data_IF_435158216866
#
_entry.id   IF_435158216866
#
_cell.length_a   1.000
_cell.length_b   1.000
_cell.length_c   1.000
_cell.angle_alpha   90.00
_cell.angle_beta   90.00
_cell.angle_gamma   90.00
#
_symmetry.space_group_name_H-M   'P 1'
#
loop_
_entity.id
_entity.type
_entity.pdbx_description
1 polymer ?
#
# COMPACT_ATOMS: atom_id res chain seq x y z
N UNK A 1 -4.10 10.21 -6.08
CA UNK A 1 -4.24 8.96 -5.92
C UNK A 1 -4.14 8.45 -4.58
N UNK A 2 -5.09 8.35 -3.78
CA UNK A 2 -4.92 7.85 -2.44
C UNK A 2 -5.84 6.77 -2.16
N UNK A 3 -5.50 5.52 -2.86
CA UNK A 3 -6.20 3.99 -2.80
C UNK A 3 -7.16 4.11 -1.32
N UNK A 4 -6.95 4.28 -0.31
CA UNK A 4 -7.17 4.38 0.95
C UNK A 4 -6.25 2.92 1.54
N UNK A 5 -5.28 2.62 1.17
CA UNK A 5 -4.08 1.58 1.42
C UNK A 5 -3.44 2.33 2.30
N UNK A 6 -2.82 3.57 1.99
CA UNK A 6 -2.02 4.31 2.94
C UNK A 6 -2.09 4.42 4.08
N UNK A 7 -1.18 3.76 5.00
CA UNK A 7 -1.41 4.04 6.59
C UNK A 7 -0.11 4.69 7.19
N UNK A 8 -0.42 5.74 8.32
CA UNK A 8 0.72 6.35 8.62
C UNK A 8 0.98 6.19 10.13
N UNK A 9 2.16 6.03 10.41
CA UNK A 9 2.66 5.20 11.69
C UNK A 9 3.59 6.51 12.32
N UNK A 10 3.33 6.89 13.75
CA UNK A 10 4.48 7.74 14.69
C UNK A 10 4.85 6.73 15.43
N UNK A 11 6.06 6.86 15.16
CA UNK A 11 7.42 5.98 15.97
C UNK A 11 7.46 6.64 17.19
N UNK A 12 8.03 6.07 17.96
CA UNK A 12 8.13 6.86 19.46
C UNK A 12 9.72 7.35 18.73
N UNK A 13 10.32 8.56 19.39
CA UNK A 13 11.42 8.77 19.21
C UNK A 13 12.08 9.42 20.51
N UNK A 14 13.07 8.47 20.94
CA UNK A 14 13.79 8.54 22.18
C UNK A 14 14.51 9.25 22.07
N UNK A 15 14.77 10.36 23.35
CA UNK A 15 16.21 10.99 23.53
C UNK A 15 17.10 10.50 23.57
N UNK A 16 18.20 9.27 23.91
CA UNK A 16 19.24 8.93 23.01
C UNK A 16 19.31 8.05 21.91
N UNK A 17 18.29 8.33 20.90
CA UNK A 17 18.50 7.87 19.45
C UNK A 17 19.37 8.86 18.94
N UNK A 18 20.93 8.11 17.83
CA UNK A 18 22.38 8.56 18.01
C UNK A 18 20.86 9.88 16.26
N UNK A 19 20.16 9.63 16.01
CA UNK A 19 19.59 10.23 14.45
C UNK A 19 18.43 10.94 14.87
N UNK A 20 18.29 12.07 14.25
CA UNK A 20 17.17 13.05 13.66
C UNK A 20 15.36 11.85 13.49
N UNK A 21 14.73 12.40 14.73
CA UNK A 21 13.33 11.59 14.51
C UNK A 21 12.79 11.38 13.38
N UNK A 22 12.05 10.66 12.76
CA UNK A 22 11.55 10.31 11.81
C UNK A 22 9.96 10.43 12.10
N UNK A 23 9.13 11.27 11.72
CA UNK A 23 8.09 12.04 12.66
C UNK A 23 7.17 11.22 12.18
N UNK A 24 7.03 10.65 11.04
CA UNK A 24 5.91 9.70 10.75
C UNK A 24 6.45 8.75 9.19
N UNK A 25 6.37 7.76 9.66
CA UNK A 25 6.54 6.53 8.21
C UNK A 25 4.93 6.21 7.70
N UNK A 26 5.24 6.04 6.39
CA UNK A 26 4.04 6.02 5.53
C UNK A 26 3.93 4.75 5.16
N UNK A 27 3.28 3.28 4.79
CA UNK A 27 3.20 2.08 4.33
C UNK A 27 2.29 2.19 3.84
N UNK A 28 2.50 1.66 2.89
CA UNK A 28 1.27 0.98 1.38
C UNK A 28 1.32 -0.27 2.15
N UNK A 29 -0.41 -0.52 3.07
CA UNK A 29 -1.41 -1.52 3.88
C UNK A 29 -2.03 -2.29 2.83
N UNK A 30 -1.84 -3.69 1.73
CA UNK A 30 -2.52 -4.28 1.27
C UNK A 30 -4.07 -4.37 1.76
N UNK A 31 -4.74 -4.70 1.01
CA UNK A 31 -6.08 -4.58 1.18
C UNK A 31 -6.34 -6.34 2.18
N UNK A 32 -5.57 -7.30 1.40
CA UNK A 32 -5.36 -8.45 2.32
C UNK A 32 -5.02 -8.64 3.03
N UNK A 33 -4.65 -7.80 4.20
CA UNK A 33 -4.44 -7.46 5.47
C UNK A 33 -5.72 -7.18 6.55
N UNK A 34 -7.20 -6.95 5.78
CA UNK A 34 -8.17 -7.03 6.18
C UNK A 34 -9.22 -7.47 5.72
N UNK A 35 -9.18 -8.44 4.78
CA UNK A 35 -9.87 -9.20 4.34
C UNK A 35 -9.77 -10.74 5.04
N UNK A 36 -10.70 -10.95 5.94
CA UNK A 36 -10.19 -12.29 6.67
C UNK A 36 -10.68 -13.64 6.05
N UNK A 37 -11.71 -13.37 4.45
CA UNK A 37 -11.63 -14.43 4.04
C UNK A 37 -12.14 -14.25 2.44
N UNK A 38 -12.01 -14.82 1.29
CA UNK A 38 -12.61 -14.08 0.24
C UNK A 38 -13.87 -14.49 0.27
N UNK A 39 -15.18 -13.63 -0.02
CA UNK A 39 -16.45 -14.65 -0.23
C UNK A 39 -16.51 -14.80 -1.24
N UNK A 40 -17.75 -15.99 -1.83
CA UNK A 40 -18.35 -16.14 -2.96
C UNK A 40 -18.74 -14.99 -3.87
N UNK A 41 -18.68 -15.05 -5.34
CA UNK A 41 -18.66 -14.57 -6.12
C UNK A 41 -17.90 -12.94 -5.72
N UNK A 42 -17.03 -13.01 -5.72
CA UNK A 42 -16.39 -11.55 -5.49
C UNK A 42 -15.79 -11.27 -6.66
N UNK A 43 -16.30 -9.54 -7.00
CA UNK A 43 -16.17 -9.43 -8.57
C UNK A 43 -14.56 -9.28 -9.06
N UNK A 44 -14.22 -9.80 -10.33
CA UNK A 44 -13.05 -10.33 -10.82
C UNK A 44 -13.09 -9.27 -12.15
N UNK A 45 -11.57 -9.01 -12.08
CA UNK A 45 -11.07 -8.73 -13.52
C UNK A 45 -11.46 -9.65 -14.40
N UNK A 46 -11.95 -9.07 -16.07
CA UNK A 46 -11.21 -9.83 -17.07
C UNK A 46 -9.98 -10.41 -17.34
N UNK A 47 -9.77 -11.67 -17.42
CA UNK A 47 -8.42 -12.90 -17.96
C UNK A 47 -7.43 -11.90 -17.95
N UNK A 48 -7.24 -10.76 -19.31
CA UNK A 48 -6.20 -10.28 -19.69
C UNK A 48 -5.81 -9.16 -18.80
N UNK A 49 -6.92 -8.14 -18.20
CA UNK A 49 -6.38 -7.40 -17.35
C UNK A 49 -5.63 -8.19 -16.46
N UNK A 50 -6.48 -9.04 -15.78
CA UNK A 50 -6.38 -9.91 -14.26
C UNK A 50 -4.62 -10.06 -14.41
N UNK A 51 -4.12 -10.37 -15.74
CA UNK A 51 -2.66 -10.91 -15.90
C UNK A 51 -1.78 -9.78 -15.66
N UNK A 52 -2.65 -8.35 -16.22
CA UNK A 52 -1.66 -7.37 -16.00
C UNK A 52 -1.60 -7.02 -14.96
N UNK A 53 -2.78 -6.90 -14.73
CA UNK A 53 -2.69 -6.42 -12.72
C UNK A 53 -1.98 -7.18 -11.64
N UNK A 54 -1.61 -8.30 -12.26
CA UNK A 54 -1.28 -9.47 -11.08
C UNK A 54 -2.65 -9.86 -10.38
N UNK A 55 -3.36 -9.56 -9.98
CA UNK A 55 -4.45 -10.03 -9.43
C UNK A 55 -5.80 -10.69 -10.23
N UNK A 56 -6.64 -11.19 -9.38
CA UNK A 56 -8.06 -11.58 -10.13
C UNK A 56 -8.73 -10.97 -9.45
N UNK A 57 -8.74 -10.05 -8.71
CA UNK A 57 -9.83 -9.36 -7.43
C UNK A 57 -9.43 -7.83 -7.52
N UNK A 58 -10.78 -7.16 -7.96
CA UNK A 58 -10.15 -5.78 -7.79
C UNK A 58 -10.23 -4.98 -6.29
N UNK A 59 -10.63 -5.74 -5.66
CA UNK A 59 -10.43 -5.57 -4.30
C UNK A 59 -9.20 -6.13 -3.58
N UNK A 60 -8.04 -6.48 -3.89
CA UNK A 60 -6.95 -6.89 -3.58
C UNK A 60 -6.11 -5.84 -4.65
N UNK A 61 -6.59 -5.09 -5.35
CA UNK A 61 -5.41 -4.62 -6.49
C UNK A 61 -4.90 -3.62 -5.55
N UNK A 62 -3.38 -3.43 -5.77
CA UNK A 62 -2.59 -2.68 -4.89
C UNK A 62 -1.41 -2.39 -5.69
N UNK A 63 -1.67 -0.97 -6.02
CA UNK A 63 -0.40 -0.35 -7.39
C UNK A 63 0.49 -0.20 -6.35
N UNK A 64 1.63 -0.18 -7.01
CA UNK A 64 3.50 -0.02 -6.70
C UNK A 64 3.35 1.81 -6.97
N UNK A 65 2.95 2.51 -7.08
CA UNK A 65 3.10 4.11 -7.17
C UNK A 65 4.88 4.37 -6.95
N UNK A 66 5.49 4.32 -7.44
CA UNK A 66 7.27 4.76 -7.30
C UNK A 66 6.82 6.35 -6.53
N UNK A 67 7.29 6.28 -5.51
CA UNK A 67 8.01 8.18 -5.27
C UNK A 67 9.11 8.39 -5.42
N UNK A 68 8.86 8.73 -6.78
CA UNK A 68 10.55 9.43 -6.82
C UNK A 68 10.49 10.96 -6.87
N UNK A 69 11.05 11.26 -5.46
CA UNK A 69 10.89 12.64 -6.05
C UNK A 69 11.88 12.98 -6.59
N UNK A 70 11.13 13.92 -8.40
CA UNK A 70 11.96 14.65 -9.32
C UNK A 70 13.19 14.70 -8.34
N UNK A 71 14.47 14.23 -9.21
CA UNK A 71 16.06 14.99 -8.65
C UNK A 71 15.72 16.38 -9.31
N UNK A 72 15.94 17.04 -8.27
CA UNK A 72 15.95 18.39 -8.55
C UNK A 72 17.46 18.46 -9.86
N UNK A 73 17.21 19.28 -10.75
CA UNK A 73 18.68 19.39 -11.82
C UNK A 73 19.90 19.95 -11.05
#
# INVERSE_FOLDING_TARGET
>A
MNNGQWREWFPYASPTDPCPPIPVKRYVVPPNLFIHFQPMNLPQFPLDEALFRGTLWPALYSPYEPQRSAKGG
#
